data_IF_919092743698
#
_entry.id   IF_919092743698
#
_cell.length_a   1.000
_cell.length_b   1.000
_cell.length_c   1.000
_cell.angle_alpha   90.00
_cell.angle_beta   90.00
_cell.angle_gamma   90.00
#
_symmetry.space_group_name_H-M   'P 1'
#
loop_
_entity.id
_entity.type
_entity.pdbx_description
1 polymer ?
#
# COMPACT_ATOMS: atom_id res chain seq x y z
N UNK A 1 16.79 13.57 -0.78
CA UNK A 1 15.94 14.47 -1.63
C UNK A 1 15.23 12.92 -2.98
N UNK A 2 16.06 12.73 -3.97
CA UNK A 2 15.57 12.10 -4.76
C UNK A 2 15.26 10.57 -4.82
N UNK A 3 15.55 9.87 -4.09
CA UNK A 3 15.63 8.85 -3.58
C UNK A 3 13.83 8.72 -2.71
N UNK A 4 13.64 9.41 -1.97
CA UNK A 4 12.68 9.53 -1.43
C UNK A 4 11.40 10.13 -2.36
N UNK A 5 11.64 10.97 -3.32
CA UNK A 5 10.89 11.62 -4.42
C UNK A 5 10.39 10.03 -5.12
N UNK A 6 11.36 9.26 -5.50
CA UNK A 6 10.91 8.24 -6.34
C UNK A 6 10.37 7.49 -5.45
N UNK A 7 10.69 6.88 -4.06
CA UNK A 7 9.83 6.01 -3.61
C UNK A 7 8.63 6.22 -3.25
N UNK A 8 8.39 7.41 -2.93
CA UNK A 8 7.47 8.05 -2.56
C UNK A 8 6.08 8.05 -3.57
N UNK A 9 6.57 8.19 -4.74
CA UNK A 9 5.90 8.14 -6.18
C UNK A 9 5.39 6.67 -6.66
N UNK A 10 6.54 5.36 -6.37
CA UNK A 10 6.26 4.39 -6.44
C UNK A 10 5.37 4.31 -5.80
N UNK A 11 5.31 4.43 -4.45
CA UNK A 11 4.15 3.39 -3.41
C UNK A 11 2.58 4.19 -3.79
N UNK A 12 2.70 5.75 -4.11
CA UNK A 12 1.42 6.21 -4.28
C UNK A 12 1.16 5.31 -5.66
N UNK A 13 1.71 5.21 -6.54
CA UNK A 13 1.42 4.76 -7.76
C UNK A 13 0.52 3.30 -7.16
N UNK A 14 1.10 2.47 -6.15
CA UNK A 14 1.07 1.32 -6.30
C UNK A 14 -0.45 0.74 -5.33
N UNK A 15 -0.64 2.33 -4.26
CA UNK A 15 -1.78 2.70 -3.75
C UNK A 15 -2.88 3.08 -4.44
N UNK A 16 -2.43 3.90 -5.75
CA UNK A 16 -3.72 4.22 -6.45
C UNK A 16 -4.35 3.15 -7.68
N UNK A 17 -3.43 2.58 -7.88
CA UNK A 17 -3.61 0.68 -8.98
C UNK A 17 -4.24 0.07 -8.29
N UNK A 18 -4.11 -0.04 -6.49
CA UNK A 18 -4.95 -0.86 -5.19
C UNK A 18 -6.38 -0.14 -5.72
N UNK A 19 -6.48 1.12 -5.25
CA UNK A 19 -8.07 1.80 -5.08
C UNK A 19 -8.37 1.77 -6.85
N UNK A 20 -7.80 1.43 -7.38
CA UNK A 20 -8.69 1.25 -8.78
C UNK A 20 -9.26 -0.08 -8.76
N UNK A 21 -8.55 -0.94 -8.46
CA UNK A 21 -8.78 -2.59 -8.45
C UNK A 21 -10.31 -2.98 -7.20
N UNK A 22 -9.75 -2.36 -5.99
CA UNK A 22 -10.79 -2.38 -4.95
C UNK A 22 -12.41 -1.51 -5.77
N UNK A 23 -12.31 -0.56 -6.31
CA UNK A 23 -13.58 0.28 -7.08
C UNK A 23 -13.97 -0.61 -8.06
N UNK A 24 -13.22 -1.21 -8.87
CA UNK A 24 -13.61 -2.28 -10.17
C UNK A 24 -14.34 -3.52 -9.30
N UNK A 25 -14.29 -3.77 -8.33
CA UNK A 25 -14.30 -4.94 -7.60
C UNK A 25 -15.89 -4.90 -7.16
N UNK A 26 -16.12 -3.51 -6.19
CA UNK A 26 -17.31 -3.04 -6.42
C UNK A 26 -18.26 -2.62 -7.63
N UNK A 27 -18.03 -3.00 -8.33
CA UNK A 27 -19.48 -2.44 -9.01
C UNK A 27 -19.08 -1.14 -9.53
N UNK A 28 -18.39 -0.15 -9.36
CA UNK A 28 -17.81 1.43 -9.25
C UNK A 28 -18.44 1.77 -8.40
N UNK A 29 -18.97 1.07 -7.26
CA UNK A 29 -19.13 1.75 -5.63
C UNK A 29 -18.03 2.36 -5.41
N UNK A 30 -18.35 4.14 -4.78
CA UNK A 30 -16.95 4.44 -4.05
C UNK A 30 -17.23 4.90 -3.03
N UNK A 31 -18.17 4.62 -2.62
CA UNK A 31 -18.77 5.54 -0.92
C UNK A 31 -18.34 4.49 -0.20
N UNK A 32 -16.53 4.27 1.23
CA UNK A 32 -16.49 3.18 1.52
C UNK A 32 -16.97 3.24 2.80
N UNK A 33 -18.51 3.80 2.99
CA UNK A 33 -19.26 3.29 4.00
C UNK A 33 -20.15 2.01 3.40
N UNK A 34 -20.10 1.67 2.48
CA UNK A 34 -20.43 0.19 1.81
C UNK A 34 -19.60 -0.47 1.31
N UNK A 35 -18.19 -0.31 1.76
CA UNK A 35 -17.00 -1.47 1.81
C UNK A 35 -16.96 -2.12 2.93
N UNK A 36 -16.68 -3.38 2.73
CA UNK A 36 -16.89 -4.64 3.82
C UNK A 36 -16.24 -5.86 3.84
N UNK A 37 -15.23 -6.28 4.69
CA UNK A 37 -14.33 -7.51 4.49
C UNK A 37 -13.80 -8.13 3.31
N UNK A 38 -13.44 -6.83 2.63
CA UNK A 38 -12.66 -6.83 1.53
C UNK A 38 -11.11 -8.24 1.03
N UNK A 39 -10.95 -8.05 2.38
CA UNK A 39 -9.56 -8.59 2.47
C UNK A 39 -9.73 -10.05 2.13
N UNK A 40 -10.65 -11.08 2.22
CA UNK A 40 -10.69 -11.69 1.34
C UNK A 40 -11.34 -12.18 0.41
N UNK A 41 -12.29 -11.13 -0.01
CA UNK A 41 -12.80 -11.17 -1.34
C UNK A 41 -11.61 -10.83 -2.39
N UNK A 42 -10.52 -10.10 -1.92
CA UNK A 42 -9.63 -9.57 -2.81
C UNK A 42 -8.37 -9.41 -2.33
N UNK A 43 -7.68 -10.33 -2.09
CA UNK A 43 -6.46 -11.29 -1.01
C UNK A 43 -5.51 -10.36 -1.38
N UNK A 44 -5.13 -10.37 -3.10
CA UNK A 44 -3.73 -10.00 -3.12
C UNK A 44 -3.73 -8.13 -3.58
N UNK A 45 -4.91 -7.53 -4.04
CA UNK A 45 -5.16 -5.97 -3.65
C UNK A 45 -5.10 -5.53 -2.58
N UNK A 46 -5.40 -6.68 -1.68
CA UNK A 46 -4.89 -6.52 0.11
C UNK A 46 -3.56 -6.32 0.29
N UNK A 47 -2.89 -7.48 0.14
CA UNK A 47 -1.46 -7.35 0.47
C UNK A 47 -0.80 -6.58 -0.53
N UNK A 48 -1.40 -5.66 -1.54
CA UNK A 48 -0.34 -4.88 -2.29
C UNK A 48 -0.67 -3.61 -1.64
N UNK A 49 -1.96 -3.59 -1.35
CA UNK A 49 -2.14 -2.16 -0.66
C UNK A 49 -1.75 -2.05 0.82
N UNK A 50 -1.76 -2.96 1.35
CA UNK A 50 -0.98 -3.07 3.35
C UNK A 50 0.58 -2.81 2.89
N UNK A 51 1.33 -3.36 1.83
CA UNK A 51 2.62 -2.88 1.48
C UNK A 51 2.93 -1.63 0.99
N UNK A 52 2.17 -1.10 0.24
CA UNK A 52 2.12 0.30 -0.24
C UNK A 52 1.97 0.98 1.41
N UNK A 53 0.84 0.99 1.94
CA UNK A 53 0.45 1.68 3.16
C UNK A 53 1.74 2.06 4.38
N UNK A 54 2.48 0.65 4.32
CA UNK A 54 3.49 0.62 5.03
C UNK A 54 4.99 1.62 5.04
N UNK A 55 4.82 1.22 3.54
CA UNK A 55 5.75 1.54 2.75
C UNK A 55 6.17 3.46 2.65
N UNK A 56 4.79 4.01 2.34
CA UNK A 56 4.46 5.37 2.50
C UNK A 56 4.00 6.13 4.08
N UNK A 57 3.88 5.26 4.83
CA UNK A 57 3.60 5.52 6.30
C UNK A 57 5.20 5.57 7.06
N UNK A 58 6.00 5.27 6.38
CA UNK A 58 7.15 4.75 7.25
C UNK A 58 7.34 3.82 8.28
N UNK A 59 6.20 2.96 8.47
CA UNK A 59 6.33 1.82 9.47
C UNK A 59 7.14 1.09 9.16
N UNK A 60 8.77 1.46 9.52
CA UNK A 60 10.03 0.65 9.55
C UNK A 60 9.46 -1.13 9.93
N UNK A 61 9.61 -1.81 9.98
CA UNK A 61 9.29 -2.69 10.28
C UNK A 61 10.70 -2.61 11.44
N UNK A 62 10.32 -3.41 12.84
CA UNK A 62 11.31 -2.93 13.60
C UNK A 62 11.97 -3.78 14.13
N UNK A 63 12.61 -4.82 12.70
CA UNK A 63 13.43 -5.79 12.79
C UNK A 63 14.72 -5.49 11.10
N UNK A 64 14.16 -3.77 10.44
CA UNK A 64 15.23 -4.33 9.04
C UNK A 64 16.42 -3.46 9.58
N UNK A 65 16.36 -3.26 10.54
CA UNK A 65 18.15 -3.11 10.82
C UNK A 65 18.68 -4.39 11.13
N UNK A 66 18.28 -5.27 11.48
CA UNK A 66 19.01 -6.97 11.55
C UNK A 66 19.18 -7.49 9.75
N UNK A 67 18.00 -6.96 8.79
CA UNK A 67 18.48 -7.54 7.86
C UNK A 67 18.71 -6.86 6.82
N UNK A 68 18.98 -5.60 6.59
CA UNK A 68 19.89 -5.18 5.27
C UNK A 68 20.90 -4.45 5.75
N UNK A 69 21.18 -4.23 6.65
CA UNK A 69 22.51 -3.49 7.36
C UNK A 69 23.02 -2.36 7.18
N UNK A 70 22.10 -1.26 6.67
CA UNK A 70 21.97 0.18 6.12
C UNK A 70 20.86 0.93 6.93
N UNK A 71 20.65 2.16 7.81
CA UNK A 71 20.16 3.19 7.96
C UNK A 71 19.15 3.74 6.90
N UNK A 72 17.92 3.23 6.65
CA UNK A 72 17.46 4.61 6.00
C UNK A 72 16.58 5.17 6.55
N UNK A 73 17.16 6.12 7.53
CA UNK A 73 16.47 7.37 8.09
C UNK A 73 16.44 8.74 7.27
#
# INVERSE_FOLDING_TARGET
AMFHLFTHAFFKAMLFLGAGSVIHAMHHEQDMNNYGALRKKIPWTFRAMMLGTLAITGVGIPFSYDMFGFPIG
#
